data_IF_757489011013
#
_entry.id   IF_757489011013
#
_cell.length_a   1.000
_cell.length_b   1.000
_cell.length_c   1.000
_cell.angle_alpha   90.00
_cell.angle_beta   90.00
_cell.angle_gamma   90.00
#
_symmetry.space_group_name_H-M   'P 1'
#
loop_
_entity.id
_entity.type
_entity.pdbx_description
1 polymer ?
#
# COMPACT_ATOMS: atom_id res chain seq x y z
N UNK A 1 27.76 12.56 -7.78
CA UNK A 1 26.45 13.26 -7.99
C UNK A 1 25.76 12.28 -7.44
N UNK A 2 24.99 12.56 -6.07
CA UNK A 2 23.43 11.62 -5.75
C UNK A 2 22.71 11.71 -6.99
N UNK A 3 21.81 10.95 -7.96
CA UNK A 3 21.10 11.16 -8.49
C UNK A 3 19.56 11.92 -7.73
N UNK A 4 18.43 12.39 -8.79
CA UNK A 4 17.70 13.39 -8.06
C UNK A 4 16.66 12.15 -7.74
N UNK A 5 16.47 10.63 -8.03
CA UNK A 5 16.04 9.66 -7.37
C UNK A 5 16.54 9.10 -6.72
N UNK A 6 17.76 9.21 -6.27
CA UNK A 6 18.10 8.56 -5.26
C UNK A 6 18.04 9.88 -3.79
N UNK A 7 18.18 10.43 -4.13
CA UNK A 7 17.18 11.88 -3.41
C UNK A 7 15.63 11.61 -2.58
N UNK A 8 15.33 11.68 -3.66
CA UNK A 8 13.92 11.72 -3.33
C UNK A 8 13.71 9.99 -2.63
N UNK A 9 14.14 9.17 -3.24
CA UNK A 9 14.67 7.94 -2.27
C UNK A 9 14.30 8.28 -0.58
N UNK A 10 15.70 8.60 -0.13
CA UNK A 10 16.01 9.05 1.24
C UNK A 10 15.14 10.26 1.61
N UNK A 11 14.42 10.89 1.16
CA UNK A 11 13.44 11.61 1.52
C UNK A 11 12.28 10.96 2.11
N UNK A 12 12.05 9.94 1.34
CA UNK A 12 10.70 8.72 1.47
C UNK A 12 11.17 8.19 2.47
N UNK A 13 11.70 7.21 2.66
CA UNK A 13 12.45 7.18 3.83
C UNK A 13 12.27 7.37 5.47
N UNK A 14 13.47 8.40 4.78
CA UNK A 14 13.10 9.59 6.09
C UNK A 14 11.95 10.16 6.62
N UNK A 15 11.19 10.06 6.17
CA UNK A 15 9.63 10.99 6.28
C UNK A 15 8.90 9.95 7.08
N UNK A 16 9.17 8.16 6.41
CA UNK A 16 8.64 7.52 7.66
C UNK A 16 9.03 6.47 8.28
N UNK A 17 10.34 7.00 8.85
CA UNK A 17 11.28 6.30 9.54
C UNK A 17 10.89 6.06 11.09
N UNK A 18 10.34 7.25 11.18
CA UNK A 18 10.03 7.23 12.52
C UNK A 18 8.20 7.00 12.83
N UNK A 19 7.40 7.04 11.40
CA UNK A 19 5.63 6.69 11.54
C UNK A 19 5.42 5.33 12.01
N UNK A 20 4.94 5.38 13.60
CA UNK A 20 4.59 3.95 14.25
C UNK A 20 3.34 3.52 13.36
N UNK A 21 2.07 4.41 13.40
CA UNK A 21 0.98 4.23 12.73
C UNK A 21 0.74 4.80 11.82
N UNK A 22 0.73 4.60 10.32
CA UNK A 22 0.73 5.07 8.41
C UNK A 22 -1.06 5.00 8.82
N UNK A 23 -1.37 4.01 9.50
CA UNK A 23 -3.19 3.97 9.25
C UNK A 23 -3.78 5.26 9.86
N UNK A 24 -3.35 5.96 10.82
CA UNK A 24 -4.24 6.79 11.88
C UNK A 24 -4.42 8.08 10.94
N UNK A 25 -5.66 7.73 10.66
CA UNK A 25 -6.65 8.42 10.05
C UNK A 25 -7.83 9.34 10.81
N UNK A 26 -8.20 10.48 10.23
CA UNK A 26 -8.96 11.43 11.14
C UNK A 26 -10.37 10.32 11.17
N UNK A 27 -11.21 10.05 11.76
CA UNK A 27 -12.74 9.48 11.58
C UNK A 27 -13.25 9.78 10.64
N UNK A 28 -13.40 11.24 10.41
CA UNK A 28 -14.09 11.44 8.89
C UNK A 28 -13.69 10.50 7.75
N UNK A 29 -12.80 9.72 8.07
CA UNK A 29 -12.49 8.87 6.61
C UNK A 29 -12.66 7.44 6.95
N UNK A 30 -13.12 6.95 7.94
CA UNK A 30 -13.64 5.52 8.59
C UNK A 30 -15.09 5.84 8.55
N UNK A 31 -15.60 6.58 8.84
CA UNK A 31 -16.88 6.87 8.45
C UNK A 31 -17.72 7.03 7.20
N UNK A 32 -16.94 7.54 5.95
CA UNK A 32 -16.89 8.02 4.63
C UNK A 32 -16.76 6.41 3.85
N UNK A 33 -15.55 5.55 4.53
CA UNK A 33 -15.03 4.28 4.23
C UNK A 33 -16.06 3.36 4.67
N UNK A 34 -16.69 3.15 5.60
CA UNK A 34 -17.69 2.49 6.51
C UNK A 34 -19.28 2.79 5.24
N UNK A 35 -19.33 4.26 5.13
CA UNK A 35 -20.85 4.70 4.20
C UNK A 35 -20.87 4.09 3.03
N UNK A 36 -20.27 4.44 2.24
CA UNK A 36 -19.72 4.64 0.55
C UNK A 36 -18.68 3.20 0.55
N UNK A 37 -17.72 3.16 0.68
CA UNK A 37 -16.63 2.10 0.23
C UNK A 37 -17.67 0.88 0.64
N UNK A 38 -17.64 0.16 1.96
CA UNK A 38 -18.02 -0.55 2.53
C UNK A 38 -19.59 -1.59 1.92
N UNK A 39 -19.96 -0.92 1.78
CA UNK A 39 -21.41 -1.54 0.79
C UNK A 39 -21.05 -1.82 -0.61
N UNK A 40 -20.57 -1.18 -1.59
CA UNK A 40 -19.59 -1.83 -2.46
C UNK A 40 -19.21 -3.01 -2.33
N UNK A 41 -18.01 -3.14 -1.44
CA UNK A 41 -17.74 -4.17 -1.08
C UNK A 41 -18.29 -5.67 -1.12
N UNK A 42 -19.54 -5.49 -0.34
CA UNK A 42 -20.08 -6.23 0.45
C UNK A 42 -21.42 -6.57 -0.79
N UNK A 43 -21.75 -5.89 -1.81
CA UNK A 43 -22.49 -6.17 -2.82
C UNK A 43 -21.46 -7.57 -4.08
N UNK A 44 -20.26 -7.40 -3.64
CA UNK A 44 -19.56 -8.10 -4.43
C UNK A 44 -19.46 -9.17 -3.66
N UNK A 45 -20.02 -9.59 -2.42
CA UNK A 45 -20.20 -10.86 -1.35
C UNK A 45 -19.23 -10.91 -0.88
N UNK A 46 -18.53 -9.46 -0.34
CA UNK A 46 -17.03 -9.74 0.85
C UNK A 46 -17.49 -8.86 2.15
N UNK A 47 -17.58 -9.41 3.51
CA UNK A 47 -17.62 -8.89 4.24
C UNK A 47 -16.62 -7.31 4.55
N UNK A 48 -15.47 -6.79 3.94
CA UNK A 48 -14.55 -6.19 4.19
C UNK A 48 -13.33 -6.42 2.99
N UNK A 49 -12.68 -5.53 3.13
CA UNK A 49 -11.53 -5.41 1.50
C UNK A 49 -10.47 -6.82 2.26
N UNK A 50 -10.28 -7.21 3.19
CA UNK A 50 -9.38 -7.84 4.30
C UNK A 50 -9.79 -9.12 3.51
N UNK A 51 -11.25 -9.63 3.36
CA UNK A 51 -11.54 -10.85 3.02
C UNK A 51 -11.69 -11.32 1.21
N UNK A 52 -11.71 -10.23 0.53
CA UNK A 52 -10.96 -9.91 -0.64
C UNK A 52 -9.18 -11.17 -0.62
N UNK A 53 -8.55 -9.89 -0.12
CA UNK A 53 -7.22 -10.82 -0.21
C UNK A 53 -6.51 -12.48 0.24
N UNK A 54 -7.65 -12.57 1.44
CA UNK A 54 -7.81 -14.36 2.14
C UNK A 54 -8.16 -14.44 0.90
N UNK A 55 -9.75 -14.22 0.39
CA UNK A 55 -10.11 -15.33 -1.02
C UNK A 55 -9.40 -15.77 -1.94
N UNK A 56 -8.75 -14.74 -2.32
CA UNK A 56 -8.06 -15.70 -3.70
C UNK A 56 -6.93 -15.60 -3.22
N UNK A 57 -6.22 -15.69 -2.10
CA UNK A 57 -4.89 -16.34 -1.60
C UNK A 57 -5.28 -17.13 -1.39
N UNK A 58 -6.63 -18.07 -0.53
CA UNK A 58 -7.21 -19.32 -0.47
C UNK A 58 -7.71 -20.34 -1.66
N UNK A 59 -8.19 -19.73 -2.88
CA UNK A 59 -8.26 -19.86 -3.87
C UNK A 59 -7.00 -20.45 -4.39
N UNK A 60 -5.77 -19.55 -4.71
CA UNK A 60 -4.34 -19.70 -5.29
C UNK A 60 -4.09 -21.45 -4.41
N UNK A 61 -4.35 -21.22 -3.22
CA UNK A 61 -3.56 -22.33 -2.73
C UNK A 61 -4.45 -23.69 -2.85
N UNK A 62 -5.93 -23.52 -2.97
CA UNK A 62 -6.84 -24.51 -3.42
C UNK A 62 -6.70 -25.57 -4.71
N UNK A 63 -6.41 -24.23 -5.66
CA UNK A 63 -6.65 -24.95 -7.10
C UNK A 63 -4.69 -25.21 -7.02
N UNK A 64 -3.70 -25.49 -6.27
CA UNK A 64 -2.19 -25.99 -6.39
C UNK A 64 -2.14 -26.45 -5.11
N UNK A 65 -2.59 -27.50 -4.92
CA UNK A 65 -2.04 -28.61 -3.65
C UNK A 65 -0.88 -28.85 -3.59
N UNK A 66 -0.42 -29.26 -2.75
CA UNK A 66 0.93 -29.34 -2.45
C UNK A 66 2.20 -28.56 -2.62
N UNK A 67 1.90 -27.53 -3.49
CA UNK A 67 2.99 -26.74 -3.73
C UNK A 67 2.81 -25.63 -2.40
N UNK A 68 4.23 -25.17 -2.27
CA UNK A 68 4.38 -24.08 -1.71
C UNK A 68 3.94 -22.75 -2.58
N UNK A 69 2.84 -22.15 -1.89
CA UNK A 69 2.42 -20.71 -2.74
C UNK A 69 3.92 -19.67 -2.15
N UNK A 70 3.74 -18.87 -3.36
CA UNK A 70 4.88 -17.53 -3.29
C UNK A 70 3.59 -16.49 -2.86
N UNK A 71 3.62 -15.65 -1.97
CA UNK A 71 3.00 -14.08 -2.51
C UNK A 71 4.03 -13.50 -2.09
N UNK A 72 3.65 -12.02 -2.66
CA UNK A 72 4.48 -10.84 -2.30
C UNK A 72 3.69 -9.63 -2.26
N UNK A 73 4.31 -8.97 -1.41
CA UNK A 73 3.35 -7.59 -1.01
C UNK A 73 4.31 -6.58 -1.29
N UNK A 74 4.11 -5.31 -2.31
CA UNK A 74 5.05 -4.74 -2.75
C UNK A 74 4.48 -3.68 -1.86
N UNK A 75 5.61 -2.77 -1.27
CA UNK A 75 5.29 -0.93 -0.53
C UNK A 75 4.53 -2.07 0.89
N UNK A 76 5.18 -2.59 0.87
CA UNK A 76 4.50 -3.44 2.26
C UNK A 76 4.39 -2.81 3.40
N UNK A 77 4.98 -1.49 3.49
CA UNK A 77 5.53 -0.77 4.81
C UNK A 77 5.38 -1.44 5.98
N UNK A 78 4.96 -0.85 7.20
CA UNK A 78 4.95 -1.92 8.38
C UNK A 78 4.79 -3.50 8.61
N UNK A 79 3.60 -3.67 7.47
CA UNK A 79 3.44 -5.17 7.20
C UNK A 79 2.10 -5.33 7.90
N UNK A 80 1.33 -4.41 8.20
CA UNK A 80 -0.08 -4.55 9.17
C UNK A 80 -1.24 -5.69 8.29
N UNK A 81 -1.27 -5.36 7.18
CA UNK A 81 -2.17 -5.92 6.03
C UNK A 81 -1.51 -8.05 6.28
N UNK A 82 -0.25 -7.71 5.94
CA UNK A 82 0.55 -8.77 5.24
C UNK A 82 0.26 -10.13 6.78
N UNK A 83 0.79 -9.47 7.87
CA UNK A 83 0.94 -9.61 9.08
C UNK A 83 -0.64 -10.67 9.06
N UNK A 84 -1.70 -9.75 9.30
CA UNK A 84 -3.12 -10.29 9.69
C UNK A 84 -3.52 -11.11 8.19
N UNK A 85 -2.92 -10.96 6.88
CA UNK A 85 -3.21 -12.06 6.28
C UNK A 85 -2.91 -13.51 6.45
N UNK A 86 -0.98 -13.47 7.04
CA UNK A 86 -0.09 -14.57 7.10
C UNK A 86 -0.95 -15.25 8.61
N UNK A 87 -1.75 -14.78 9.48
CA UNK A 87 -2.38 -14.86 10.18
C UNK A 87 -3.46 -15.87 10.59
N UNK A 88 -4.41 -14.97 9.31
CA UNK A 88 -5.80 -15.44 8.80
C UNK A 88 -5.64 -16.98 7.99
N UNK A 89 -4.78 -17.15 6.66
CA UNK A 89 -4.43 -18.48 6.41
C UNK A 89 -4.40 -19.39 7.63
N UNK A 90 -3.23 -18.95 8.24
CA UNK A 90 -2.34 -19.76 9.36
C UNK A 90 -3.59 -20.53 10.05
N UNK A 91 -4.53 -19.57 10.46
CA UNK A 91 -5.48 -19.86 11.32
C UNK A 91 -6.58 -20.83 10.79
N UNK A 92 -6.89 -20.89 9.28
CA UNK A 92 -7.39 -21.72 8.37
C UNK A 92 -6.65 -22.95 7.95
N UNK A 93 -5.57 -23.53 8.49
CA UNK A 93 -4.64 -24.69 8.33
C UNK A 93 -3.81 -24.20 7.21
N UNK A 94 -3.50 -23.57 6.36
CA UNK A 94 -2.79 -22.49 5.57
C UNK A 94 -1.35 -22.74 5.99
N UNK A 95 -0.41 -23.95 6.09
CA UNK A 95 1.02 -23.23 6.17
C UNK A 95 1.66 -23.22 4.68
N UNK A 96 1.48 -23.78 4.25
CA UNK A 96 2.96 -24.33 2.75
C UNK A 96 2.64 -23.32 1.99
N UNK A 97 3.36 -21.87 2.41
CA UNK A 97 3.18 -20.48 1.79
C UNK A 97 4.35 -19.79 2.44
N UNK A 98 5.58 -19.04 1.70
CA UNK A 98 6.12 -18.15 1.53
C UNK A 98 5.44 -16.75 1.50
N UNK A 99 5.51 -15.51 2.44
CA UNK A 99 4.91 -14.67 2.49
C UNK A 99 6.13 -13.69 2.22
N UNK A 100 6.39 -12.82 0.91
CA UNK A 100 7.34 -11.91 0.93
C UNK A 100 6.87 -10.18 1.22
N UNK A 101 7.29 -9.46 2.13
CA UNK A 101 7.14 -8.49 2.09
C UNK A 101 8.23 -7.19 1.82
N UNK A 102 8.02 -6.73 0.66
CA UNK A 102 8.59 -5.69 0.23
C UNK A 102 8.48 -4.21 0.20
N UNK A 103 10.18 -3.11 0.37
CA UNK A 103 9.77 -2.09 0.82
C UNK A 103 10.83 -1.49 1.05
N UNK A 104 10.99 -0.07 0.78
CA UNK A 104 12.51 0.57 0.19
C UNK A 104 12.87 1.02 1.83
N UNK A 105 11.88 0.91 3.46
CA UNK A 105 12.61 1.14 4.17
C UNK A 105 12.31 -0.13 5.37
N UNK A 106 13.70 -0.29 5.44
CA UNK A 106 13.98 -1.15 6.31
C UNK A 106 13.70 -0.90 7.61
N UNK A 107 13.20 -0.03 8.37
CA UNK A 107 12.86 0.27 9.70
C UNK A 107 11.71 -0.07 9.80
N UNK A 108 11.08 0.05 8.61
CA UNK A 108 9.39 -0.31 8.64
C UNK A 108 9.27 -2.01 7.99
N UNK A 109 10.24 -2.09 7.47
CA UNK A 109 10.14 -3.75 7.46
C UNK A 109 10.11 -4.28 8.91
N UNK A 110 11.24 -3.85 9.55
CA UNK A 110 11.71 -4.40 11.20
C UNK A 110 10.71 -4.34 11.82
N UNK A 111 9.89 -3.59 12.08
CA UNK A 111 8.36 -3.46 12.87
C UNK A 111 7.37 -4.31 12.31
N UNK A 112 7.73 -4.96 11.43
CA UNK A 112 6.81 -6.10 10.28
C UNK A 112 7.30 -7.17 10.52
N UNK A 113 8.19 -7.38 11.26
CA UNK A 113 9.27 -9.09 11.44
C UNK A 113 8.65 -9.09 12.56
N UNK A 114 8.92 -7.64 13.97
CA UNK A 114 8.50 -8.10 14.81
C UNK A 114 7.46 -8.04 15.47
N UNK A 115 6.58 -8.13 15.02
CA UNK A 115 4.61 -7.89 14.98
C UNK A 115 4.59 -9.37 14.28
N UNK A 116 5.50 -10.11 13.39
CA UNK A 116 4.98 -11.36 12.44
C UNK A 116 5.58 -12.27 13.69
N UNK A 117 6.27 -11.84 14.53
CA UNK A 117 6.93 -13.06 16.09
C UNK A 117 6.16 -12.78 16.56
N UNK A 118 5.35 -11.59 17.27
CA UNK A 118 4.61 -11.83 18.21
C UNK A 118 3.08 -12.23 17.94
N UNK A 119 2.66 -12.28 16.38
CA UNK A 119 1.35 -13.43 16.03
C UNK A 119 2.18 -14.39 15.53
N UNK A 120 3.33 -15.07 15.54
CA UNK A 120 3.48 -16.11 15.48
C UNK A 120 3.44 -16.97 14.11
N UNK A 121 4.05 -16.29 13.14
CA UNK A 121 3.50 -16.28 11.93
C UNK A 121 5.11 -16.32 11.00
N UNK A 122 6.17 -15.52 11.50
CA UNK A 122 7.37 -15.41 11.74
C UNK A 122 8.12 -16.33 10.59
N UNK A 123 7.80 -17.40 10.75
CA UNK A 123 8.20 -18.68 10.07
C UNK A 123 7.77 -18.87 8.74
N UNK A 124 6.87 -18.06 8.16
CA UNK A 124 5.95 -17.72 6.96
C UNK A 124 6.43 -16.94 6.19
N UNK A 125 6.83 -15.59 6.47
CA UNK A 125 7.07 -14.70 6.50
C UNK A 125 8.83 -14.27 6.02
N UNK A 126 8.73 -13.60 4.55
CA UNK A 126 10.43 -12.87 4.50
C UNK A 126 10.00 -11.03 4.49
N UNK A 127 11.52 -10.47 4.85
CA UNK A 127 11.23 -9.02 4.65
C UNK A 127 12.39 -8.56 4.13
N UNK A 128 12.43 -7.95 2.61
CA UNK A 128 13.59 -7.51 2.03
C UNK A 128 13.15 -5.83 1.84
N UNK A 129 14.37 -5.37 2.32
CA UNK A 129 14.25 -3.78 1.72
C UNK A 129 14.59 -3.74 0.53
N UNK A 130 13.97 -3.37 -0.46
CA UNK A 130 14.68 -3.25 -1.49
C UNK A 130 13.80 -2.24 -2.87
N UNK A 131 14.14 -1.32 -3.58
CA UNK A 131 13.58 -0.23 -4.41
C UNK A 131 13.37 -1.10 -5.83
N UNK A 132 11.77 -0.98 -5.76
CA UNK A 132 10.90 -1.50 -6.57
C UNK A 132 11.91 -1.73 -8.27
N UNK A 133 11.92 -0.55 -8.51
CA UNK A 133 12.47 -0.42 -9.91
C UNK A 133 13.97 -1.29 -10.38
N UNK A 134 14.62 -1.62 -9.07
CA UNK A 134 15.64 -2.94 -8.97
C UNK A 134 15.13 -4.02 -8.61
N UNK A 135 13.79 -4.53 -8.58
CA UNK A 135 13.58 -5.89 -7.86
C UNK A 135 13.47 -6.70 -8.99
N UNK A 136 14.25 -7.74 -8.37
CA UNK A 136 14.50 -9.11 -9.35
C UNK A 136 14.56 -10.64 -8.60
N UNK A 137 13.68 -11.13 -9.51
CA UNK A 137 13.77 -12.63 -8.75
C UNK A 137 13.67 -13.86 -10.14
N UNK A 138 14.37 -15.07 -9.77
CA UNK A 138 14.22 -15.86 -10.43
C UNK A 138 13.14 -17.08 -10.85
N UNK A 139 12.17 -16.36 -10.17
CA UNK A 139 11.19 -17.27 -9.66
C UNK A 139 9.60 -16.61 -9.92
N UNK A 140 8.45 -16.98 -9.94
CA UNK A 140 6.96 -16.28 -10.05
C UNK A 140 6.64 -16.49 -8.87
N UNK A 141 5.17 -15.29 -8.54
CA UNK A 141 4.34 -15.32 -7.85
C UNK A 141 3.24 -15.84 -7.82
N UNK A 142 2.31 -16.64 -7.38
CA UNK A 142 1.20 -16.98 -7.07
C UNK A 142 0.01 -15.57 -6.68
N UNK A 143 0.47 -14.86 -6.37
CA UNK A 143 -0.37 -13.77 -5.74
C UNK A 143 1.13 -12.68 -5.70
N UNK A 144 0.52 -11.63 -6.02
CA UNK A 144 1.35 -10.10 -6.12
C UNK A 144 -0.04 -8.99 -5.38
N UNK A 145 0.42 -8.11 -4.64
CA UNK A 145 -0.56 -7.36 -3.64
C UNK A 145 0.31 -6.24 -3.68
N UNK A 146 -0.60 -5.43 -4.26
CA UNK A 146 0.09 -3.59 -3.90
C UNK A 146 -0.82 -2.76 -3.33
N UNK A 147 -0.97 -3.24 -2.05
CA UNK A 147 -1.89 -2.03 -1.44
C UNK A 147 -1.70 -0.85 -1.07
N UNK A 148 -2.15 0.37 -1.19
CA UNK A 148 -2.26 1.56 -0.73
C UNK A 148 -0.65 2.11 -1.47
N UNK A 149 0.25 1.53 -2.87
CA UNK A 149 1.29 1.83 -2.80
C UNK A 149 1.79 2.40 -4.10
N UNK A 150 0.78 2.29 -5.23
CA UNK A 150 1.31 2.05 -6.54
C UNK A 150 1.71 4.15 -6.99
N UNK A 151 0.89 4.93 -6.58
CA UNK A 151 0.95 6.28 -6.21
C UNK A 151 2.12 6.99 -5.99
N UNK A 152 2.98 5.89 -5.40
CA UNK A 152 4.50 6.01 -4.71
C UNK A 152 5.51 5.63 -5.79
N UNK A 153 5.08 5.14 -6.69
CA UNK A 153 5.87 4.84 -7.77
C UNK A 153 6.17 5.22 -8.73
N UNK A 154 7.72 6.08 -9.16
CA UNK A 154 8.04 6.76 -9.88
C UNK A 154 7.56 5.87 -11.47
N UNK A 155 8.38 4.71 -11.82
CA UNK A 155 8.11 4.31 -13.05
C UNK A 155 6.93 3.28 -12.75
N UNK A 156 6.03 3.72 -12.79
CA UNK A 156 4.69 2.42 -13.07
C UNK A 156 4.83 1.46 -14.06
N UNK A 157 5.37 1.71 -15.40
CA UNK A 157 4.99 1.19 -16.55
C UNK A 157 6.07 -0.05 -16.14
N UNK A 158 7.54 0.05 -15.58
CA UNK A 158 8.04 -0.62 -15.31
C UNK A 158 7.94 -1.82 -14.34
N UNK A 159 7.21 -1.37 -13.48
CA UNK A 159 6.83 -2.66 -11.92
C UNK A 159 5.83 -2.97 -12.99
N UNK A 160 4.49 -2.46 -13.64
CA UNK A 160 3.84 -3.38 -13.78
C UNK A 160 4.31 -4.30 -15.10
N UNK A 161 5.27 -4.12 -15.63
CA UNK A 161 6.29 -5.21 -16.62
C UNK A 161 6.76 -6.34 -15.62
N UNK A 162 7.44 -5.42 -14.20
CA UNK A 162 7.71 -6.62 -13.63
C UNK A 162 7.24 -7.70 -12.29
N UNK A 163 5.82 -7.04 -12.35
CA UNK A 163 4.62 -7.77 -11.76
C UNK A 163 4.09 -8.65 -13.02
N UNK A 164 4.06 -8.03 -13.92
CA UNK A 164 3.92 -8.95 -15.03
C UNK A 164 4.60 -10.54 -15.24
N UNK A 165 5.84 -10.13 -15.55
CA UNK A 165 6.61 -10.83 -15.97
C UNK A 165 7.13 -12.09 -13.94
N UNK A 166 6.54 -11.65 -13.21
CA UNK A 166 6.48 -12.24 -12.10
C UNK A 166 5.75 -12.90 -11.34
N UNK A 167 4.66 -12.58 -12.02
CA UNK A 167 2.92 -13.61 -11.92
C UNK A 167 3.18 -14.64 -12.74
N UNK A 168 3.01 -15.72 -11.84
CA UNK A 168 2.14 -17.20 -12.58
C UNK A 168 1.15 -17.30 -13.41
N UNK A 169 1.05 -17.91 -14.30
CA UNK A 169 0.26 -18.18 -15.08
C UNK A 169 -1.07 -18.16 -14.44
N UNK A 170 -1.15 -18.07 -13.85
CA UNK A 170 -2.50 -18.86 -12.79
C UNK A 170 -2.93 -17.48 -11.52
N UNK A 171 -1.88 -16.82 -11.44
CA UNK A 171 -2.03 -15.86 -10.19
C UNK A 171 -2.68 -15.09 -10.14
N UNK A 172 -2.95 -14.37 -9.34
CA UNK A 172 -3.56 -13.09 -9.13
C UNK A 172 -2.65 -11.76 -8.63
N UNK A 173 -2.91 -10.68 -9.62
CA UNK A 173 -2.57 -9.23 -9.00
C UNK A 173 -3.59 -8.56 -8.06
N UNK A 174 -3.41 -8.21 -7.12
CA UNK A 174 -4.43 -7.65 -6.30
C UNK A 174 -3.95 -6.14 -5.45
N UNK A 175 -4.76 -5.36 -5.88
CA UNK A 175 -4.51 -3.83 -5.76
C UNK A 175 -6.02 -3.36 -5.18
N UNK A 176 -6.06 -2.58 -4.16
CA UNK A 176 -6.39 -1.51 -3.94
C UNK A 176 -6.01 -0.50 -3.74
N UNK A 177 -6.08 1.37 -4.57
CA UNK A 177 -4.99 2.34 -4.39
C UNK A 177 -6.24 3.77 -5.05
N UNK A 178 -5.64 4.67 -4.83
CA UNK A 178 -6.80 5.47 -5.34
C UNK A 178 -6.49 5.66 -6.35
N UNK A 179 -7.21 5.84 -7.51
CA UNK A 179 -7.37 6.57 -8.79
C UNK A 179 -7.55 7.87 -9.39
N UNK A 180 -6.44 8.54 -10.02
CA UNK A 180 -7.00 9.52 -10.41
C UNK A 180 -5.73 10.13 -11.34
N UNK A 181 -5.59 11.64 -10.94
CA UNK A 181 -5.13 11.94 -11.86
C UNK A 181 -3.43 11.80 -11.24
N UNK A 182 -2.41 12.52 -11.93
CA UNK A 182 -0.58 11.75 -11.58
C UNK A 182 -0.90 12.95 -10.97
N UNK A 183 0.02 12.13 -9.64
CA UNK A 183 0.61 12.96 -8.39
C UNK A 183 -0.50 13.37 -7.50
N UNK A 184 -1.58 12.63 -7.26
CA UNK A 184 -2.30 13.19 -6.49
C UNK A 184 -3.54 14.30 -6.95
N UNK A 185 -2.98 15.09 -7.80
CA UNK A 185 -3.69 16.20 -8.53
C UNK A 185 -5.43 15.98 -8.68
N UNK A 186 -6.17 16.58 -7.95
CA UNK A 186 -7.28 16.73 -8.09
C UNK A 186 -8.02 17.31 -9.35
N UNK A 187 -9.05 16.63 -9.67
CA UNK A 187 -9.70 17.44 -11.32
C UNK A 187 -10.08 18.81 -10.54
N UNK A 188 -9.82 19.64 -11.64
CA UNK A 188 -9.84 21.11 -12.00
C UNK A 188 -11.40 21.24 -11.10
N UNK A 189 -12.15 21.04 -11.70
CA UNK A 189 -14.19 21.07 -11.15
C UNK A 189 -14.05 20.63 -9.67
N UNK A 190 -13.34 19.64 -9.12
CA UNK A 190 -13.57 18.96 -7.58
C UNK A 190 -12.38 19.92 -7.01
N UNK A 191 -11.59 20.20 -7.40
CA UNK A 191 -10.43 21.55 -6.83
C UNK A 191 -11.35 22.91 -6.36
N UNK A 192 -11.92 23.40 -7.55
CA UNK A 192 -12.88 24.59 -7.05
C UNK A 192 -14.20 24.30 -6.61
N UNK A 193 -14.51 23.30 -6.30
CA UNK A 193 -15.46 23.26 -5.02
C UNK A 193 -14.82 22.57 -3.88
N UNK A 194 -13.65 22.70 -3.64
CA UNK A 194 -12.79 21.97 -2.51
C UNK A 194 -12.81 23.34 -1.81
N UNK A 195 -12.05 23.99 -2.39
CA UNK A 195 -11.65 25.54 -2.58
C UNK A 195 -12.83 26.39 -1.85
N UNK A 196 -14.14 26.21 -2.76
CA UNK A 196 -14.94 27.34 -1.87
C UNK A 196 -15.33 26.50 -0.54
N UNK A 197 -15.32 25.23 -0.62
CA UNK A 197 -15.97 24.18 1.03
C UNK A 197 -14.63 24.91 2.00
N UNK A 198 -13.08 24.96 1.47
CA UNK A 198 -12.14 25.14 2.18
C UNK A 198 -12.28 26.47 3.21
N UNK A 199 -12.76 27.55 2.07
CA UNK A 199 -13.17 28.84 2.97
C UNK A 199 -14.06 29.20 3.61
N UNK A 200 -15.18 28.32 3.83
CA UNK A 200 -15.69 28.25 4.65
C UNK A 200 -15.79 27.33 5.71
N UNK A 201 -14.37 26.44 6.17
CA UNK A 201 -14.41 25.47 7.29
C UNK A 201 -13.72 26.24 8.47
N UNK A 202 -14.10 26.12 9.89
CA UNK A 202 -13.32 26.75 10.68
C UNK A 202 -11.97 26.34 11.11
N UNK A 203 -10.88 26.95 11.04
CA UNK A 203 -9.48 26.84 11.16
C UNK A 203 -9.30 25.78 11.62
N UNK A 204 -9.95 24.78 12.84
CA UNK A 204 -9.52 23.54 13.40
C UNK A 204 -10.14 22.89 12.89
N UNK A 205 -10.71 22.64 11.29
CA UNK A 205 -10.28 21.41 10.50
C UNK A 205 -9.25 21.74 9.32
N UNK A 206 -8.81 22.89 9.75
CA UNK A 206 -7.72 22.97 8.49
C UNK A 206 -6.54 22.76 9.06
N UNK A 207 -6.56 22.05 10.30
CA UNK A 207 -5.04 22.19 10.68
C UNK A 207 -4.21 20.76 9.99
N UNK A 208 -3.17 20.91 9.75
CA UNK A 208 -2.21 19.37 8.90
C UNK A 208 -2.17 19.17 10.10
N UNK A 209 -2.03 17.83 10.75
CA UNK A 209 -1.12 16.80 11.87
C UNK A 209 -0.02 16.18 11.22
N UNK A 210 0.23 16.18 10.29
CA UNK A 210 1.81 15.35 9.64
C UNK A 210 2.53 16.63 9.58
N UNK A 211 1.52 17.78 8.89
CA UNK A 211 2.90 18.87 8.69
C UNK A 211 2.95 19.97 10.05
N UNK A 212 2.26 19.51 11.17
CA UNK A 212 2.04 20.26 12.32
C UNK A 212 1.88 21.69 11.86
N UNK A 213 0.77 22.07 11.05
CA UNK A 213 0.46 23.44 10.56
C UNK A 213 -0.55 24.31 10.11
N UNK A 214 -1.29 24.85 10.41
CA UNK A 214 -2.31 25.55 9.88
C UNK A 214 -2.42 25.63 8.17
N UNK A 215 -3.28 24.97 7.26
CA UNK A 215 -3.34 25.12 6.07
C UNK A 215 -4.50 26.23 5.80
N UNK A 216 -3.81 27.12 5.18
CA UNK A 216 -4.87 28.47 4.90
C UNK A 216 -5.65 28.07 3.92
N UNK A 217 -4.71 28.18 2.45
CA UNK A 217 -5.82 27.54 1.63
C UNK A 217 -5.59 26.15 0.87
N UNK A 218 -6.45 25.45 0.54
CA UNK A 218 -6.16 24.06 -0.18
C UNK A 218 -5.59 24.13 -0.93
N UNK A 219 -4.27 23.19 -0.70
CA UNK A 219 -3.22 23.07 -2.04
C UNK A 219 -3.52 21.75 -2.65
N UNK A 220 -3.65 21.36 -3.94
CA UNK A 220 -3.58 20.19 -4.96
C UNK A 220 -2.21 19.32 -4.76
N UNK A 221 -1.39 20.43 -4.49
CA UNK A 221 0.21 20.03 -3.50
C UNK A 221 -0.26 19.31 -1.68
N UNK A 222 -0.58 17.54 -2.03
CA UNK A 222 -0.67 17.23 -0.58
C UNK A 222 0.77 16.54 -0.89
N UNK A 223 1.33 17.25 0.55
CA UNK A 223 2.54 17.30 1.01
C UNK A 223 3.15 16.09 1.25
N UNK A 224 2.29 15.32 1.11
CA UNK A 224 2.98 13.85 1.85
C UNK A 224 3.81 13.15 0.48
N UNK A 225 3.58 13.49 -0.50
CA UNK A 225 4.05 12.42 -1.77
C UNK A 225 5.23 13.76 -2.68
N UNK A 226 5.38 15.15 -2.13
CA UNK A 226 5.54 16.31 -3.10
C UNK A 226 7.22 15.86 -3.48
N UNK A 227 6.99 15.83 -5.10
CA UNK A 227 8.15 15.38 -5.97
C UNK A 227 8.17 14.33 -6.08
N UNK A 228 7.82 13.15 -5.70
CA UNK A 228 7.70 11.74 -6.10
C UNK A 228 6.99 11.51 -7.25
N UNK A 229 5.74 12.02 -6.97
CA UNK A 229 4.71 11.77 -7.93
C UNK A 229 4.85 12.86 -8.94
N UNK A 230 5.44 14.22 -8.76
CA UNK A 230 5.71 15.15 -9.42
C UNK A 230 6.35 15.44 -10.70
N UNK A 231 6.94 13.53 -10.47
CA UNK A 231 7.62 13.69 -11.66
C UNK A 231 7.43 12.69 -12.70
N UNK A 232 6.26 11.89 -12.51
CA UNK A 232 5.19 11.34 -13.30
C UNK A 232 4.15 12.58 -14.24
N UNK A 233 3.93 13.81 -13.63
CA UNK A 233 3.16 14.56 -14.51
C UNK A 233 4.28 15.55 -15.23
N UNK A 234 5.53 15.16 -15.46
CA UNK A 234 6.36 15.90 -16.66
C UNK A 234 6.33 14.77 -18.20
#
# INVERSE_FOLDING_TARGET
>A
METEYAKKMNEEINRYKDVLNIHELPEIFHYWSNKYLLPIIRSYGFPNLQAIYVHYMREACRNNPGKTMRFVSIGAGNCELEVALASKLRSSGKRNFIFECLDINADMLGRGAQMAKEKSVDDLMEFKAVALNFWEVAYQYDIIIAAQCLHHFVELEVIFDKIYNYLSHSGYFITHDMIGRNGHLRWPETLDILNDFWKTLPDKYKYNHQLQRLEKEFSDWDCSMEGFEGIRAQ
#
